data_IF_979720981620
#
_entry.id   IF_979720981620
#
_cell.length_a   1.000
_cell.length_b   1.000
_cell.length_c   1.000
_cell.angle_alpha   90.00
_cell.angle_beta   90.00
_cell.angle_gamma   90.00
#
_symmetry.space_group_name_H-M   'P 1'
#
loop_
_entity.id
_entity.type
_entity.pdbx_description
1 polymer ?
#
# COMPACT_ATOMS: atom_id res chain seq x y z
N UNK A 1 -18.60 -36.73 -41.93
CA UNK A 1 -19.99 -36.23 -41.98
C UNK A 1 -19.98 -34.67 -41.57
N UNK A 2 -19.01 -34.04 -42.34
CA UNK A 2 -18.98 -32.39 -41.85
C UNK A 2 -20.12 -31.68 -42.20
N UNK A 3 -20.60 -30.78 -41.54
CA UNK A 3 -21.48 -29.56 -41.74
C UNK A 3 -21.14 -28.02 -41.28
N UNK A 4 -20.60 -27.67 -42.04
CA UNK A 4 -19.89 -26.19 -42.72
C UNK A 4 -21.47 -25.40 -42.72
N UNK A 5 -21.61 -24.37 -41.86
CA UNK A 5 -22.75 -23.28 -42.08
C UNK A 5 -22.03 -22.49 -41.92
N UNK A 6 -21.58 -21.39 -42.76
CA UNK A 6 -21.62 -19.95 -42.82
C UNK A 6 -22.34 -19.00 -42.78
N UNK A 7 -22.82 -17.84 -42.23
CA UNK A 7 -23.85 -16.98 -42.49
C UNK A 7 -23.09 -15.68 -42.84
N UNK A 8 -22.58 -15.29 -43.44
CA UNK A 8 -22.65 -13.70 -43.99
C UNK A 8 -23.05 -12.16 -42.82
N UNK A 9 -22.03 -11.87 -43.56
CA UNK A 9 -21.74 -10.12 -43.25
C UNK A 9 -23.12 -9.40 -43.13
N UNK A 10 -23.03 -8.44 -42.46
CA UNK A 10 -23.62 -6.99 -42.61
C UNK A 10 -22.81 -5.62 -41.52
N UNK A 11 -22.51 -5.04 -42.99
CA UNK A 11 -21.63 -3.60 -42.66
C UNK A 11 -22.55 -2.42 -42.27
N UNK A 12 -22.90 -1.82 -41.35
CA UNK A 12 -23.30 -0.62 -41.41
C UNK A 12 -22.80 0.15 -40.78
N UNK A 13 -21.87 1.37 -41.51
CA UNK A 13 -21.29 1.75 -41.24
C UNK A 13 -22.54 3.30 -40.52
N UNK A 14 -22.12 4.21 -39.90
CA UNK A 14 -22.68 5.70 -39.21
C UNK A 14 -21.53 6.34 -38.75
N UNK A 15 -21.42 7.24 -39.11
CA UNK A 15 -20.28 8.86 -39.02
C UNK A 15 -20.79 9.44 -38.15
N UNK A 16 -20.50 10.06 -37.48
CA UNK A 16 -21.11 11.53 -36.38
C UNK A 16 -21.16 13.06 -37.15
N UNK A 17 -22.42 13.56 -36.66
CA UNK A 17 -22.71 15.18 -37.25
C UNK A 17 -21.47 15.69 -36.58
N UNK A 18 -20.89 16.83 -37.68
CA UNK A 18 -19.97 18.64 -36.89
C UNK A 18 -21.21 19.52 -37.30
N UNK A 19 -20.25 20.14 -35.87
CA UNK A 19 -20.48 21.71 -36.01
C UNK A 19 -21.80 22.12 -35.91
N UNK A 20 -21.51 23.11 -34.73
CA UNK A 20 -22.32 24.43 -34.97
C UNK A 20 -22.06 25.80 -33.81
N UNK A 21 -20.48 26.22 -34.52
CA UNK A 21 -20.23 27.54 -33.51
C UNK A 21 -21.71 28.38 -33.79
N UNK A 22 -21.27 29.87 -32.64
CA UNK A 22 -21.62 30.58 -32.66
C UNK A 22 -21.10 31.95 -31.25
N UNK A 23 -20.40 32.84 -31.96
CA UNK A 23 -20.17 33.70 -31.20
C UNK A 23 -20.95 35.25 -31.27
N UNK A 24 -21.21 36.12 -30.75
CA UNK A 24 -21.18 37.05 -29.93
C UNK A 24 -20.98 37.90 -29.05
N UNK A 25 -19.86 38.94 -29.42
CA UNK A 25 -20.31 40.33 -29.42
C UNK A 25 -20.32 41.36 -27.70
N UNK A 26 -19.29 41.32 -26.95
CA UNK A 26 -18.95 42.96 -26.91
C UNK A 26 -20.16 43.98 -26.17
N UNK A 27 -19.33 44.40 -24.70
CA UNK A 27 -18.75 45.85 -24.99
C UNK A 27 -17.97 46.10 -23.67
N UNK A 28 -17.08 46.48 -23.47
CA UNK A 28 -16.15 47.61 -23.75
C UNK A 28 -16.46 48.95 -23.05
N UNK A 29 -15.90 49.06 -21.90
CA UNK A 29 -15.39 50.32 -21.85
C UNK A 29 -13.84 49.87 -21.39
N UNK A 30 -12.73 49.97 -21.31
CA UNK A 30 -11.91 51.50 -20.92
C UNK A 30 -11.81 52.39 -19.62
N UNK A 31 -10.35 53.07 -19.01
CA UNK A 31 -9.18 53.03 -19.58
C UNK A 31 -8.25 54.07 -18.44
N UNK A 32 -7.69 53.60 -18.18
CA UNK A 32 -6.17 54.28 -17.68
C UNK A 32 -5.08 54.35 -16.74
N UNK A 33 -4.25 53.89 -16.71
CA UNK A 33 -3.02 54.70 -17.08
C UNK A 33 -2.29 54.58 -15.94
N UNK A 34 -0.81 54.55 -15.40
CA UNK A 34 -0.37 54.64 -14.48
C UNK A 34 0.08 56.05 -14.04
N UNK A 35 1.25 56.25 -12.99
CA UNK A 35 2.77 56.37 -13.38
C UNK A 35 3.32 55.86 -12.11
N UNK A 36 4.63 55.41 -12.21
CA UNK A 36 5.65 55.00 -11.60
C UNK A 36 6.39 56.65 -10.72
N UNK A 37 6.99 56.60 -9.53
CA UNK A 37 8.36 57.27 -8.71
C UNK A 37 8.77 56.79 -7.43
N UNK A 38 10.03 57.15 -7.41
CA UNK A 38 11.43 56.58 -6.92
C UNK A 38 11.51 56.42 -5.40
N UNK A 39 12.57 56.40 -4.80
CA UNK A 39 12.90 55.88 -3.30
C UNK A 39 13.51 56.77 -3.03
N UNK A 40 13.77 57.15 -1.55
CA UNK A 40 15.45 56.72 -0.79
C UNK A 40 15.57 56.51 0.15
N UNK A 41 16.65 55.66 0.41
CA UNK A 41 17.18 55.38 2.12
C UNK A 41 17.65 56.31 2.63
N UNK A 42 17.95 56.00 4.15
CA UNK A 42 19.00 55.36 4.45
C UNK A 42 19.11 55.12 5.85
N UNK A 43 20.53 54.52 6.54
CA UNK A 43 21.07 53.89 7.92
C UNK A 43 21.12 53.12 8.40
N UNK A 44 21.74 52.27 8.55
CA UNK A 44 22.89 51.40 9.41
C UNK A 44 22.15 51.42 10.55
N UNK A 45 22.19 50.43 11.24
CA UNK A 45 23.20 49.86 12.65
C UNK A 45 23.21 48.55 12.52
N UNK A 46 23.93 48.30 13.17
CA UNK A 46 24.98 46.56 13.13
C UNK A 46 24.92 46.19 14.94
N UNK A 47 24.39 45.22 15.14
CA UNK A 47 24.75 44.39 16.12
C UNK A 47 24.46 43.53 16.22
N UNK A 48 25.88 42.47 16.08
CA UNK A 48 25.84 41.43 16.13
C UNK A 48 25.78 39.86 17.37
N UNK A 49 24.69 39.32 17.24
CA UNK A 49 24.58 37.94 18.02
C UNK A 49 24.37 36.57 17.62
N UNK A 50 24.96 35.88 17.86
CA UNK A 50 25.91 34.50 17.44
C UNK A 50 25.46 33.78 17.44
N UNK A 51 25.08 32.69 15.62
CA UNK A 51 24.25 31.97 15.48
C UNK A 51 24.56 30.66 16.01
N UNK A 52 24.13 30.44 17.96
CA UNK A 52 24.20 28.32 18.06
C UNK A 52 24.42 27.74 17.28
N UNK A 53 24.82 27.37 16.33
CA UNK A 53 24.61 26.31 15.17
C UNK A 53 24.95 24.64 16.35
N UNK A 54 23.33 24.46 16.73
CA UNK A 54 23.68 23.54 17.40
C UNK A 54 23.78 22.13 15.96
N UNK A 55 25.19 21.89 15.90
CA UNK A 55 25.19 20.70 14.90
C UNK A 55 24.80 19.26 16.13
N UNK A 56 23.64 18.84 15.71
CA UNK A 56 23.53 17.89 15.80
C UNK A 56 24.47 16.90 15.16
N UNK A 57 25.43 16.55 16.27
CA UNK A 57 26.21 15.20 15.90
C UNK A 57 25.99 14.19 16.18
N UNK A 58 25.99 13.53 14.73
CA UNK A 58 25.46 12.11 14.87
C UNK A 58 26.47 11.98 15.06
N UNK A 59 26.21 11.09 16.76
CA UNK A 59 27.65 10.24 17.47
C UNK A 59 27.21 8.76 16.28
N UNK A 60 28.17 8.53 15.75
CA UNK A 60 28.59 7.50 15.07
C UNK A 60 29.14 7.02 16.15
N UNK A 61 28.67 6.65 17.34
CA UNK A 61 29.28 5.42 18.12
C UNK A 61 30.06 4.21 17.01
N UNK A 62 30.96 3.85 17.44
CA UNK A 62 31.57 2.19 16.66
C UNK A 62 30.76 1.27 17.57
N UNK A 63 29.93 1.22 18.25
CA UNK A 63 29.01 0.18 19.01
C UNK A 63 28.81 -0.77 18.16
N UNK A 64 28.98 -2.12 18.39
CA UNK A 64 28.74 -2.86 17.81
C UNK A 64 26.80 -3.37 17.91
N UNK A 65 26.15 -3.29 16.80
CA UNK A 65 24.82 -3.35 17.32
C UNK A 65 24.95 -4.66 17.90
N UNK A 66 23.39 -4.41 19.10
CA UNK A 66 23.42 -5.75 19.45
C UNK A 66 21.95 -6.39 18.76
N UNK A 67 21.26 -6.25 18.32
CA UNK A 67 20.54 -7.04 17.45
C UNK A 67 20.43 -6.16 16.08
N UNK A 68 19.77 -7.18 14.82
CA UNK A 68 20.48 -7.44 13.48
C UNK A 68 18.12 -7.60 13.43
N UNK A 69 17.90 -6.71 12.09
CA UNK A 69 16.67 -6.62 12.38
C UNK A 69 16.87 -7.18 10.83
N UNK A 70 15.78 -8.32 10.08
CA UNK A 70 16.18 -8.96 8.82
C UNK A 70 14.90 -8.60 7.85
N UNK A 71 13.74 -7.81 7.89
CA UNK A 71 12.90 -7.49 6.90
C UNK A 71 13.31 -6.45 6.06
N UNK A 72 12.52 -6.65 5.01
CA UNK A 72 12.99 -5.49 4.23
C UNK A 72 12.58 -4.23 4.20
N UNK A 73 13.50 -3.60 3.68
CA UNK A 73 14.22 -2.25 3.70
C UNK A 73 12.98 -1.42 4.35
N UNK A 74 13.01 -0.25 5.19
CA UNK A 74 11.75 0.56 5.95
C UNK A 74 10.93 -0.10 6.44
N UNK A 75 10.58 -1.39 6.39
CA UNK A 75 9.46 -2.39 7.12
C UNK A 75 9.82 -2.73 8.84
N UNK A 76 11.28 -2.47 9.29
CA UNK A 76 11.68 -2.71 10.60
C UNK A 76 11.76 -1.48 11.32
N UNK A 77 10.96 -0.11 11.25
CA UNK A 77 10.62 0.79 12.06
C UNK A 77 9.94 0.71 13.12
N UNK A 78 8.88 -0.20 13.29
CA UNK A 78 8.65 -0.57 14.41
C UNK A 78 9.11 -0.95 15.91
N UNK A 79 9.95 -2.36 15.07
CA UNK A 79 11.18 -3.11 15.93
C UNK A 79 12.32 -1.88 16.65
N UNK A 80 12.65 -0.96 15.23
CA UNK A 80 13.97 -0.12 15.48
C UNK A 80 13.09 0.39 16.73
N UNK A 81 12.40 1.05 16.63
CA UNK A 81 11.61 2.44 17.49
C UNK A 81 11.29 1.81 18.98
N UNK A 82 11.02 0.25 19.32
CA UNK A 82 11.18 -0.73 20.24
C UNK A 82 12.40 -0.65 20.73
N UNK A 83 13.36 -1.07 20.29
CA UNK A 83 14.64 -1.35 20.54
C UNK A 83 15.10 0.04 21.32
N UNK A 84 15.23 0.87 20.41
CA UNK A 84 15.71 2.41 20.95
C UNK A 84 14.91 2.37 22.23
N UNK A 85 13.90 2.45 22.65
CA UNK A 85 13.34 2.87 23.35
C UNK A 85 13.76 2.12 24.64
N UNK A 86 14.06 1.32 24.42
CA UNK A 86 14.99 0.01 25.40
C UNK A 86 16.33 0.18 25.60
N UNK A 87 16.76 1.22 24.94
CA UNK A 87 18.68 1.69 24.79
C UNK A 87 19.24 0.51 24.04
N UNK A 88 18.29 -0.61 23.45
CA UNK A 88 19.33 -1.62 22.91
C UNK A 88 19.09 -0.88 20.94
N UNK A 89 20.38 -1.03 20.78
CA UNK A 89 21.19 -0.69 19.31
C UNK A 89 21.07 -1.99 18.14
N UNK A 90 20.59 -0.97 17.24
CA UNK A 90 19.99 -2.24 16.13
C UNK A 90 20.80 -1.87 14.60
N UNK A 91 20.65 -2.88 14.27
CA UNK A 91 21.11 -2.38 12.99
C UNK A 91 20.33 -3.64 11.80
N UNK A 92 19.81 -2.79 10.50
CA UNK A 92 18.75 -2.94 9.76
C UNK A 92 19.76 -3.74 8.70
N UNK A 93 19.62 -5.09 8.60
CA UNK A 93 19.91 -5.76 7.26
C UNK A 93 19.13 -6.34 6.55
N UNK A 94 18.08 -5.54 5.37
CA UNK A 94 17.29 -6.67 4.72
C UNK A 94 17.39 -7.80 3.99
N UNK A 95 17.29 -8.92 4.24
CA UNK A 95 17.63 -10.58 3.59
C UNK A 95 16.35 -10.50 3.10
N UNK A 96 14.89 -10.00 2.94
CA UNK A 96 14.19 -10.31 1.97
C UNK A 96 13.77 -9.20 1.40
N UNK A 97 12.73 -9.24 0.44
CA UNK A 97 12.18 -8.05 -0.25
C UNK A 97 10.57 -8.87 -0.91
N UNK A 98 10.30 -7.57 -1.16
CA UNK A 98 8.29 -7.96 -1.61
C UNK A 98 8.59 -7.64 -3.06
N UNK A 99 8.25 -8.68 -4.03
CA UNK A 99 8.19 -8.71 -5.66
C UNK A 99 6.71 -8.78 -5.66
N UNK A 100 6.12 -8.38 -7.55
CA UNK A 100 4.94 -8.44 -7.64
C UNK A 100 4.90 -9.98 -7.80
N UNK A 101 3.28 -10.43 -7.43
CA UNK A 101 3.25 -11.87 -7.67
C UNK A 101 2.33 -11.53 -9.14
N UNK A 102 2.20 -13.35 -9.50
CA UNK A 102 1.15 -13.50 -10.94
C UNK A 102 0.49 -12.72 -11.20
N UNK A 103 -0.58 -12.12 -9.72
CA UNK A 103 -1.96 -11.77 -9.97
C UNK A 103 -2.07 -10.51 -9.90
N UNK A 104 -0.81 -9.81 -9.40
CA UNK A 104 -0.67 -7.94 -9.01
C UNK A 104 -2.01 -7.28 -10.04
N UNK A 105 -1.28 -7.57 -11.36
CA UNK A 105 -2.04 -6.74 -12.53
C UNK A 105 -3.57 -6.54 -12.71
N UNK A 106 -3.99 -8.06 -12.20
CA UNK A 106 -5.49 -8.06 -12.04
C UNK A 106 -6.06 -7.67 -11.08
N UNK A 107 -5.36 -7.30 -9.89
CA UNK A 107 -6.38 -7.26 -8.65
C UNK A 107 -7.41 -6.02 -9.20
N UNK A 108 -6.86 -5.00 -9.45
CA UNK A 108 -7.69 -3.45 -10.25
C UNK A 108 -8.68 -3.65 -11.22
N UNK A 109 -8.87 -4.79 -11.65
CA UNK A 109 -9.84 -5.09 -12.94
C UNK A 109 -10.62 -6.30 -12.54
N UNK A 110 -9.89 -6.51 -11.11
CA UNK A 110 -11.36 -7.55 -10.80
C UNK A 110 -11.86 -6.40 -9.49
N UNK A 111 -11.63 -5.36 -8.70
CA UNK A 111 -12.30 -4.48 -8.10
C UNK A 111 -13.23 -3.88 -8.81
N UNK A 112 -12.76 -3.58 -10.26
CA UNK A 112 -13.74 -2.20 -11.04
C UNK A 112 -15.34 -3.65 -11.65
N UNK A 113 -15.09 -4.61 -12.01
CA UNK A 113 -15.66 -5.79 -12.90
C UNK A 113 -16.70 -6.30 -11.70
N UNK A 114 -16.43 -6.32 -10.30
CA UNK A 114 -17.27 -7.53 -9.58
C UNK A 114 -16.96 -6.58 -8.11
N UNK A 115 -18.01 -6.62 -7.54
CA UNK A 115 -18.54 -6.38 -5.96
C UNK A 115 -17.64 -7.61 -4.80
N UNK A 116 -17.57 -7.44 -4.12
CA UNK A 116 -17.53 -8.44 -3.09
C UNK A 116 -17.96 -8.03 -1.79
N UNK A 117 -18.66 -9.11 -0.79
CA UNK A 117 -19.05 -8.66 0.33
C UNK A 117 -17.89 -8.03 1.56
N UNK A 118 -16.60 -9.07 0.94
CA UNK A 118 -15.27 -8.86 1.77
C UNK A 118 -14.19 -8.69 0.96
N UNK A 119 -12.88 -7.99 1.58
CA UNK A 119 -11.86 -8.03 1.21
C UNK A 119 -11.35 -8.22 2.37
N UNK A 120 -10.65 -9.88 1.94
CA UNK A 120 -9.91 -10.34 3.26
C UNK A 120 -8.09 -9.99 3.06
N UNK A 121 -7.63 -9.30 4.57
CA UNK A 121 -5.98 -8.75 4.25
C UNK A 121 -5.54 -9.21 5.69
N UNK A 122 -4.49 -10.19 5.23
CA UNK A 122 -3.85 -10.79 6.07
C UNK A 122 -2.15 -10.66 6.61
N UNK A 123 -2.03 -9.66 6.07
CA UNK A 123 -0.73 -8.82 6.01
C UNK A 123 -0.20 -7.47 5.77
N UNK A 124 0.05 -6.55 6.45
CA UNK A 124 0.32 -5.21 5.96
C UNK A 124 0.85 -5.20 4.26
N UNK A 125 1.68 -6.06 4.30
CA UNK A 125 2.21 -5.79 2.76
C UNK A 125 0.66 -5.98 1.40
N UNK A 126 0.18 -7.54 2.03
CA UNK A 126 -1.36 -7.06 1.10
C UNK A 126 -1.89 -6.10 1.07
N UNK A 127 -2.21 -5.72 2.45
CA UNK A 127 -3.24 -3.87 2.26
C UNK A 127 -2.01 -2.98 1.80
N UNK A 128 -1.43 -3.13 1.56
CA UNK A 128 -0.35 -1.95 0.88
C UNK A 128 -0.88 -2.23 -0.81
N UNK A 129 -0.71 -3.48 -1.53
CA UNK A 129 -0.44 -3.65 -2.68
C UNK A 129 -1.82 -3.32 -2.77
N UNK A 130 -3.25 -3.61 -2.15
CA UNK A 130 -4.71 -3.80 -2.52
C UNK A 130 -5.16 -2.12 -2.26
N UNK A 131 -4.71 -0.87 -1.33
CA UNK A 131 -4.62 0.18 -1.58
C UNK A 131 -4.35 0.71 -3.12
N UNK A 132 -3.06 0.22 -3.03
CA UNK A 132 -2.83 1.02 -4.86
C UNK A 132 -3.62 0.31 -5.53
N UNK A 133 -4.29 -0.94 -5.90
CA UNK A 133 -5.24 -1.33 -6.97
C UNK A 133 -6.29 -0.71 -6.58
N UNK A 134 -6.82 -0.17 -5.33
CA UNK A 134 -7.91 0.20 -5.07
C UNK A 134 -8.23 1.66 -5.57
N UNK A 135 -6.76 2.07 -5.66
CA UNK A 135 -7.30 3.57 -5.77
C UNK A 135 -6.76 3.74 -7.64
N UNK A 136 -6.63 2.40 -8.42
CA UNK A 136 -6.63 2.31 -9.79
C UNK A 136 -7.54 1.71 -10.26
N UNK A 137 -8.63 1.63 -9.47
CA UNK A 137 -10.10 0.92 -9.62
C UNK A 137 -11.35 1.95 -9.77
N UNK A 138 -10.86 3.45 -9.00
CA UNK A 138 -11.25 4.67 -9.28
C UNK A 138 -12.35 4.40 -7.79
N UNK A 139 -11.61 3.89 -6.56
CA UNK A 139 -11.87 3.65 -4.76
C UNK A 139 -13.48 3.50 -4.76
N UNK A 140 -13.32 2.16 -5.45
CA UNK A 140 -14.74 1.75 -4.91
C UNK A 140 -15.20 1.28 -3.80
N UNK A 141 -16.68 0.80 -3.01
CA UNK A 141 -17.01 1.14 -1.90
C UNK A 141 -16.51 -0.42 -1.13
N UNK A 142 -15.92 -0.43 -0.32
CA UNK A 142 -15.45 -1.61 0.33
C UNK A 142 -15.28 -1.91 1.76
N UNK A 143 -15.76 -3.32 2.15
CA UNK A 143 -15.57 -3.87 3.22
C UNK A 143 -14.59 -4.76 3.38
N UNK A 144 -14.08 -4.30 4.84
CA UNK A 144 -12.67 -5.23 4.79
C UNK A 144 -12.51 -5.55 6.32
N UNK A 145 -12.19 -6.94 6.69
CA UNK A 145 -11.74 -7.59 7.36
C UNK A 145 -9.83 -7.76 7.39
N UNK A 146 -9.69 -7.81 8.55
CA UNK A 146 -8.29 -7.72 8.64
C UNK A 146 -7.80 -8.57 10.02
N UNK A 147 -6.33 -9.23 9.27
CA UNK A 147 -5.99 -10.44 10.79
C UNK A 147 -5.67 -10.20 11.92
N UNK A 148 -4.97 -8.77 11.83
CA UNK A 148 -4.73 -8.16 13.63
C UNK A 148 -4.13 -6.63 13.24
N UNK A 149 -3.84 -6.32 14.50
CA UNK A 149 -3.49 -4.69 14.37
C UNK A 149 -2.70 -4.00 13.48
N UNK A 150 -1.36 -4.64 13.23
CA UNK A 150 -0.30 -4.42 12.50
C UNK A 150 -0.92 -4.16 10.75
N UNK A 151 -2.22 -5.18 10.39
CA UNK A 151 -2.55 -4.91 9.27
C UNK A 151 -3.40 -3.94 9.43
N UNK A 152 -4.23 -3.25 10.45
CA UNK A 152 -5.39 -2.60 10.37
C UNK A 152 -4.84 -1.36 10.36
N UNK A 153 -3.31 -0.70 10.45
CA UNK A 153 -2.86 0.25 10.52
C UNK A 153 -2.49 0.96 9.04
N UNK A 154 -2.27 -0.38 8.47
CA UNK A 154 -2.29 0.43 6.85
C UNK A 154 -3.23 1.29 6.44
N UNK A 155 -4.70 0.95 7.07
CA UNK A 155 -5.99 1.30 6.30
C UNK A 155 -6.11 2.66 7.01
N UNK A 156 -5.45 3.25 8.03
CA UNK A 156 -5.33 4.10 9.30
C UNK A 156 -5.73 5.69 8.55
N UNK A 157 -4.38 5.85 7.77
CA UNK A 157 -4.68 7.10 6.40
C UNK A 157 -5.90 7.04 6.06
N UNK A 158 -5.84 5.98 4.70
CA UNK A 158 -5.92 6.04 3.61
C UNK A 158 -8.16 5.96 3.96
N UNK A 159 -8.89 5.41 5.18
CA UNK A 159 -9.79 5.92 5.67
C UNK A 159 -10.58 6.98 6.45
N UNK A 160 -9.41 7.99 6.70
CA UNK A 160 -9.62 9.11 6.47
C UNK A 160 -10.13 10.35 5.35
N UNK A 161 -9.25 9.64 4.65
CA UNK A 161 -9.10 10.22 3.49
C UNK A 161 -10.60 9.93 2.15
N UNK A 162 -11.13 8.61 2.87
CA UNK A 162 -11.81 7.66 1.62
C UNK A 162 -13.54 8.03 2.21
N UNK A 163 -13.71 9.05 2.23
CA UNK A 163 -15.54 9.44 2.62
C UNK A 163 -16.15 8.45 2.81
N UNK A 164 -15.80 7.38 3.38
CA UNK A 164 -16.63 6.10 4.17
C UNK A 164 -16.67 5.05 3.13
N UNK A 165 -15.96 5.06 1.79
CA UNK A 165 -15.88 4.20 0.54
C UNK A 165 -14.96 2.93 1.00
N UNK A 166 -14.00 3.38 1.89
CA UNK A 166 -13.34 2.54 2.73
C UNK A 166 -13.60 1.73 4.09
N UNK A 167 -13.62 0.50 4.40
CA UNK A 167 -13.87 0.28 5.72
C UNK A 167 -13.38 -0.96 6.40
N UNK A 168 -12.27 -1.22 7.86
CA UNK A 168 -12.02 -1.66 8.34
C UNK A 168 -13.18 -2.14 9.24
N UNK A 169 -14.22 -3.54 9.11
CA UNK A 169 -15.12 -3.91 9.72
C UNK A 169 -14.84 -4.91 10.17
N UNK A 170 -13.68 -5.62 10.21
CA UNK A 170 -13.79 -7.07 11.01
C UNK A 170 -12.39 -6.87 11.20
N UNK A 171 -12.03 -8.01 12.39
CA UNK A 171 -10.79 -8.16 12.86
C UNK A 171 -11.41 -9.46 14.17
N UNK A 172 -10.65 -10.41 13.56
CA UNK A 172 -10.87 -11.80 14.13
C UNK A 172 -10.31 -11.62 15.77
N UNK A 173 -10.89 -12.61 16.73
CA UNK A 173 -10.42 -12.73 17.97
C UNK A 173 -9.17 -13.23 18.44
N UNK A 174 -8.38 -13.56 17.52
CA UNK A 174 -6.79 -14.16 17.61
C UNK A 174 -6.42 -13.76 15.59
N UNK A 175 -5.20 -13.13 15.93
CA UNK A 175 -4.48 -12.49 14.85
C UNK A 175 -3.91 -13.75 13.78
N UNK A 176 -4.78 -14.80 13.49
CA UNK A 176 -4.67 -16.01 12.68
C UNK A 176 -5.81 -15.97 11.30
N UNK A 177 -5.05 -16.67 10.22
CA UNK A 177 -6.18 -17.36 9.44
C UNK A 177 -7.22 -18.10 9.82
N UNK A 178 -6.56 -19.38 9.94
CA UNK A 178 -7.85 -19.70 10.86
C UNK A 178 -9.36 -19.53 11.24
N UNK A 179 -8.59 -18.61 12.39
CA UNK A 179 -10.06 -17.81 13.29
C UNK A 179 -10.50 -16.89 12.54
N UNK A 180 -10.23 -15.89 11.66
CA UNK A 180 -10.92 -14.95 10.60
C UNK A 180 -11.56 -15.83 9.94
N UNK A 181 -11.33 -16.79 9.42
CA UNK A 181 -12.22 -18.09 8.54
C UNK A 181 -13.50 -18.43 9.60
N UNK A 182 -13.21 -18.60 10.67
CA UNK A 182 -14.23 -19.38 11.60
C UNK A 182 -15.37 -18.11 12.06
N UNK A 183 -14.96 -16.80 12.41
CA UNK A 183 -15.55 -16.02 12.91
C UNK A 183 -15.96 -14.55 11.98
N UNK A 184 -15.55 -14.49 10.77
CA UNK A 184 -16.20 -13.55 9.86
C UNK A 184 -17.46 -13.63 9.61
N UNK A 185 -17.99 -12.71 9.78
CA UNK A 185 -19.39 -12.47 9.79
C UNK A 185 -20.25 -12.85 7.73
N UNK A 186 -21.24 -13.89 8.28
CA UNK A 186 -21.73 -14.36 7.37
C UNK A 186 -23.05 -13.51 7.02
N UNK A 187 -23.43 -13.41 5.43
CA UNK A 187 -24.93 -12.89 5.55
C UNK A 187 -26.00 -14.35 4.79
N UNK A 188 -26.69 -13.91 6.10
CA UNK A 188 -27.83 -15.26 6.50
C UNK A 188 -29.16 -14.88 4.99
N UNK A 189 -28.88 -16.44 4.18
CA UNK A 189 -29.89 -16.69 3.00
C UNK A 189 -29.23 -15.98 1.60
N UNK A 190 -27.79 -15.65 1.51
CA UNK A 190 -27.11 -15.37 0.43
C UNK A 190 -25.73 -16.00 0.45
N UNK A 191 -25.10 -16.27 -0.25
CA UNK A 191 -23.81 -16.65 -0.57
C UNK A 191 -22.58 -15.54 -0.64
N UNK A 192 -22.21 -15.46 0.28
CA UNK A 192 -21.57 -14.16 0.58
C UNK A 192 -19.83 -14.48 -0.94
N UNK A 193 -19.73 -13.26 -1.01
CA UNK A 193 -18.15 -13.20 -1.65
C UNK A 193 -17.10 -12.57 -1.59
N UNK A 194 -15.77 -12.87 -1.00
CA UNK A 194 -14.80 -12.75 -1.08
C UNK A 194 -13.52 -12.40 -1.54
N UNK A 195 -12.72 -11.07 -1.81
CA UNK A 195 -11.77 -11.20 -2.67
C UNK A 195 -10.15 -11.09 -1.23
N UNK A 196 -9.42 -11.73 -1.54
CA UNK A 196 -8.63 -12.36 -1.23
C UNK A 196 -7.18 -11.51 -1.85
N UNK A 197 -6.76 -10.98 -1.64
CA UNK A 197 -5.19 -10.07 -2.17
C UNK A 197 -4.16 -11.13 -1.22
N UNK A 198 -3.10 -12.14 -1.19
CA UNK A 198 -2.27 -12.64 -0.82
C UNK A 198 -0.92 -12.50 -1.27
N UNK A 199 -0.09 -13.42 -0.03
CA UNK A 199 1.02 -13.85 -0.80
C UNK A 199 1.07 -14.88 -1.52
N UNK A 200 1.96 -15.42 -2.94
CA UNK A 200 1.96 -16.62 -3.33
C UNK A 200 2.23 -17.64 -2.59
N UNK A 201 3.22 -17.00 -1.06
CA UNK A 201 3.77 -18.01 -0.06
C UNK A 201 2.61 -18.68 0.75
N UNK A 202 1.21 -17.36 0.87
CA UNK A 202 0.66 -17.60 2.02
C UNK A 202 -0.40 -18.98 1.64
N UNK A 203 -0.26 -19.52 3.16
CA UNK A 203 -1.08 -20.94 3.05
C UNK A 203 -2.41 -20.80 2.67
N UNK A 204 -3.14 -21.99 2.64
CA UNK A 204 -4.72 -22.30 2.34
C UNK A 204 -5.73 -21.82 3.61
N UNK A 205 -5.54 -21.72 4.81
CA UNK A 205 -6.36 -21.73 5.85
C UNK A 205 -7.52 -20.99 5.55
N UNK A 206 -7.32 -19.52 4.85
CA UNK A 206 -8.31 -18.46 4.45
C UNK A 206 -8.96 -18.92 3.70
N UNK A 207 -8.62 -19.82 2.30
CA UNK A 207 -9.63 -20.02 1.27
C UNK A 207 -10.35 -21.38 1.45
N UNK A 208 -9.95 -22.41 2.77
CA UNK A 208 -10.40 -23.60 2.90
C UNK A 208 -11.39 -23.36 3.86
N UNK A 209 -10.88 -22.44 5.00
CA UNK A 209 -11.55 -22.20 5.79
C UNK A 209 -13.18 -21.38 5.61
N UNK A 210 -13.17 -20.67 4.67
CA UNK A 210 -14.27 -19.63 4.38
C UNK A 210 -14.79 -20.40 3.29
N UNK A 211 -14.33 -21.02 2.36
CA UNK A 211 -15.12 -22.08 1.44
C UNK A 211 -16.01 -22.93 1.81
N UNK A 212 -15.19 -23.83 3.20
CA UNK A 212 -16.30 -24.64 4.14
C UNK A 212 -17.43 -24.04 4.76
N UNK A 213 -17.72 -22.95 4.69
CA UNK A 213 -18.36 -22.03 5.48
C UNK A 213 -19.43 -21.43 4.32
N UNK A 214 -19.20 -21.66 3.38
CA UNK A 214 -20.26 -21.83 2.12
C UNK A 214 -19.56 -19.92 1.60
N UNK A 215 -18.64 -19.56 1.76
CA UNK A 215 -18.30 -18.30 1.00
C UNK A 215 -17.59 -18.93 -0.29
N UNK A 216 -17.73 -17.98 -0.98
CA UNK A 216 -17.31 -17.72 -2.62
C UNK A 216 -16.20 -16.79 -2.19
N UNK A 217 -14.80 -17.70 -2.53
CA UNK A 217 -13.55 -17.22 -2.82
C UNK A 217 -12.59 -16.87 -3.28
N UNK A 218 -12.62 -15.53 -3.98
CA UNK A 218 -11.38 -14.91 -4.94
C UNK A 218 -10.30 -14.78 -4.52
N UNK A 219 -9.20 -15.94 -4.49
CA UNK A 219 -7.91 -15.26 -3.88
C UNK A 219 -7.39 -14.87 -5.06
N UNK A 220 -6.41 -13.81 -5.07
CA UNK A 220 -5.33 -13.19 -6.42
C UNK A 220 -4.01 -13.31 -5.28
N UNK A 221 -2.91 -14.10 -6.23
CA UNK A 221 -1.35 -14.13 -5.50
C UNK A 221 -0.84 -13.21 -5.72
N UNK A 222 -1.03 -11.76 -5.22
CA UNK A 222 -0.58 -10.09 -5.64
C UNK A 222 0.77 -9.70 -5.23
N UNK A 223 1.28 -10.61 -4.10
CA UNK A 223 2.80 -10.32 -4.25
C UNK A 223 3.54 -11.58 -3.86
N UNK A 224 4.73 -11.73 -3.70
CA UNK A 224 5.17 -12.96 -3.34
C UNK A 224 7.05 -12.48 -2.35
N UNK A 225 7.22 -13.36 -1.57
CA UNK A 225 8.71 -12.44 -0.58
C UNK A 225 9.81 -13.35 -1.47
N UNK A 226 11.05 -12.48 -1.73
CA UNK A 226 12.04 -13.33 -2.15
C UNK A 226 13.44 -12.72 -1.66
N UNK A 227 14.45 -13.57 -1.35
CA UNK A 227 15.84 -12.89 -0.74
C UNK A 227 15.84 -11.79 -1.70
N UNK A 228 16.92 -10.96 -1.05
CA UNK A 228 16.94 -9.88 -1.71
C UNK A 228 18.66 -10.24 -2.41
N UNK A 229 19.06 -9.39 -3.38
CA UNK A 229 19.87 -9.79 -5.21
C UNK A 229 21.20 -9.81 -4.64
N UNK A 230 21.20 -8.77 -3.61
CA UNK A 230 22.83 -8.81 -2.63
C UNK A 230 22.88 -8.25 -1.05
N UNK A 231 23.66 -8.18 -0.33
CA UNK A 231 23.77 -7.59 0.77
C UNK A 231 24.97 -6.83 0.86
N UNK A 232 24.80 -5.78 1.20
CA UNK A 232 26.09 -4.58 1.38
C UNK A 232 27.13 -5.57 2.52
N UNK A 233 28.36 -5.57 1.82
CA UNK A 233 29.81 -6.49 2.04
C UNK A 233 29.63 -5.57 4.14
N UNK A 234 29.69 -4.67 3.80
CA UNK A 234 29.70 -3.93 5.49
C UNK A 234 28.68 -4.25 6.55
N UNK A 235 28.20 -3.72 5.80
CA UNK A 235 26.78 -4.02 6.33
C UNK A 235 26.46 -5.68 6.75
N UNK A 236 26.86 -6.64 6.57
CA UNK A 236 27.37 -8.06 6.88
C UNK A 236 28.24 -8.28 7.67
N UNK A 237 29.13 -7.49 7.43
CA UNK A 237 30.30 -7.72 8.25
C UNK A 237 30.02 -6.92 9.78
N UNK A 238 29.38 -5.93 10.09
CA UNK A 238 28.68 -5.37 11.20
C UNK A 238 27.57 -6.39 11.73
N UNK A 239 26.76 -7.04 10.96
CA UNK A 239 26.00 -7.72 11.26
C UNK A 239 26.30 -8.95 11.71
N UNK A 240 27.33 -9.84 11.11
CA UNK A 240 27.92 -10.90 11.82
C UNK A 240 28.81 -10.82 13.28
N UNK A 241 28.70 -9.50 13.49
CA UNK A 241 29.25 -9.00 14.83
C UNK A 241 28.07 -8.89 16.17
N UNK A 242 26.87 -9.10 15.33
CA UNK A 242 25.64 -8.62 16.18
C UNK A 242 25.71 -9.92 17.12
N UNK A 243 25.26 -10.19 18.49
CA UNK A 243 24.51 -10.93 19.26
C UNK A 243 23.34 -11.43 18.69
N UNK A 244 22.90 -10.99 18.08
CA UNK A 244 21.19 -11.29 18.25
C UNK A 244 20.77 -11.17 16.83
N UNK A 245 20.07 -12.13 15.99
CA UNK A 245 19.38 -12.19 14.95
C UNK A 245 17.94 -11.84 14.97
N UNK A 246 17.49 -10.83 14.31
CA UNK A 246 15.85 -11.24 14.98
C UNK A 246 15.21 -11.77 13.23
N UNK A 247 14.37 -12.64 13.30
CA UNK A 247 13.61 -13.19 11.86
C UNK A 247 12.25 -13.18 12.27
N UNK A 248 11.47 -12.34 11.50
CA UNK A 248 10.14 -12.42 11.24
C UNK A 248 9.44 -12.70 10.13
N UNK A 249 10.09 -13.54 9.00
CA UNK A 249 9.63 -14.51 8.22
C UNK A 249 10.67 -15.73 8.27
N UNK A 250 9.75 -16.81 7.91
CA UNK A 250 10.63 -18.28 7.48
C UNK A 250 11.18 -18.01 6.14
N UNK A 251 11.01 -17.07 5.19
CA UNK A 251 12.41 -16.24 4.56
C UNK A 251 13.53 -16.16 4.18
N UNK A 252 13.54 -15.51 5.87
CA UNK A 252 14.23 -14.67 5.85
C UNK A 252 15.49 -15.40 6.75
N UNK A 253 15.29 -16.44 7.66
CA UNK A 253 15.91 -17.96 7.80
C UNK A 253 17.09 -18.63 6.63
N UNK A 254 15.87 -18.63 5.71
CA UNK A 254 16.70 -19.78 4.55
C UNK A 254 17.54 -18.96 3.82
#
# INVERSE_FOLDING_TARGET
MALLLLSHCSILSFQPPLSSSSSFHSSHIQSLSKPVFASPSPIRNSISSSVSSSSSSVSSSNSIPQVVVTRERGKNNQIIKALEKNGISSLELPLIQHARGPDFDRLASVLNDKSFDWIIITSPEAGSVFLEAWKTASSPEVQIGVVGAGTARVFEEAMKSADGLLHVAFTPSKATGKVLASELPEKVGKRSSVLYPASLKAGNDIVEGLSKRGFEVVRLNTYTTVPVQSVDTVLLQQALSAPVLSVASPSAVR
#
